data_IF_162601165578
#
_entry.id   IF_162601165578
#
_cell.length_a   1.000
_cell.length_b   1.000
_cell.length_c   1.000
_cell.angle_alpha   90.00
_cell.angle_beta   90.00
_cell.angle_gamma   90.00
#
_symmetry.space_group_name_H-M   'P 1'
#
loop_
_entity.id
_entity.type
_entity.pdbx_description
1 polymer ?
#
# COMPACT_ATOMS: atom_id res chain seq x y z
N UNK A 1 -0.20 -17.14 1.61
CA UNK A 1 -0.38 -15.85 0.38
C UNK A 1 0.70 -17.65 -0.81
N UNK A 2 -0.29 -17.45 -1.72
CA UNK A 2 0.51 -18.43 -2.64
C UNK A 2 1.57 -17.50 -3.87
N UNK A 3 2.68 -17.88 -4.44
CA UNK A 3 3.51 -16.87 -5.07
C UNK A 3 2.99 -16.08 -6.15
N UNK A 4 1.97 -17.17 -6.91
CA UNK A 4 1.13 -15.87 -7.58
C UNK A 4 0.56 -15.24 -7.49
N UNK A 5 -0.36 -14.56 -6.13
CA UNK A 5 -1.07 -13.68 -5.41
C UNK A 5 0.29 -12.80 -4.52
N UNK A 6 1.07 -13.10 -4.51
CA UNK A 6 2.05 -12.09 -4.10
C UNK A 6 2.78 -11.54 -5.05
N UNK A 7 2.78 -12.05 -6.43
CA UNK A 7 3.72 -11.48 -7.11
C UNK A 7 2.52 -10.67 -8.09
N UNK A 8 1.42 -11.16 -7.96
CA UNK A 8 0.14 -9.91 -8.55
C UNK A 8 -0.07 -8.79 -7.15
N UNK A 9 0.12 -8.63 -6.18
CA UNK A 9 0.52 -7.54 -5.06
C UNK A 9 1.37 -7.13 -4.84
N UNK A 10 3.11 -7.44 -5.61
CA UNK A 10 4.43 -6.53 -5.69
C UNK A 10 3.98 -5.76 -7.14
N UNK A 11 3.22 -6.48 -8.22
CA UNK A 11 2.89 -5.66 -9.48
C UNK A 11 2.09 -4.37 -9.28
N UNK A 12 0.92 -4.39 -8.55
CA UNK A 12 -0.19 -3.83 -7.90
C UNK A 12 0.81 -2.61 -7.48
N UNK A 13 1.87 -2.84 -6.62
CA UNK A 13 2.22 -2.15 -5.29
C UNK A 13 3.15 -1.25 -6.36
N UNK A 14 3.90 -1.75 -6.78
CA UNK A 14 4.92 -0.85 -8.38
C UNK A 14 3.84 -0.32 -9.12
N UNK A 15 3.35 -0.71 -9.55
CA UNK A 15 1.60 0.50 -10.45
C UNK A 15 1.39 1.54 -9.95
N UNK A 16 0.51 1.65 -8.70
CA UNK A 16 0.16 2.66 -7.59
C UNK A 16 1.76 3.62 -7.38
N UNK A 17 3.06 2.96 -6.93
CA UNK A 17 3.95 3.96 -6.39
C UNK A 17 4.77 4.63 -7.74
N UNK A 18 4.26 3.77 -9.16
CA UNK A 18 4.89 4.40 -10.30
C UNK A 18 3.63 6.03 -10.15
N UNK A 19 2.53 5.70 -10.26
CA UNK A 19 1.59 6.69 -10.76
C UNK A 19 1.46 7.79 -9.68
N UNK A 20 1.97 7.30 -8.34
CA UNK A 20 2.13 8.71 -7.44
C UNK A 20 3.55 9.44 -7.90
N UNK A 21 4.71 8.95 -8.28
CA UNK A 21 5.68 9.38 -8.52
C UNK A 21 5.87 10.15 -9.69
N UNK A 22 5.02 9.46 -10.79
CA UNK A 22 4.55 10.30 -12.24
C UNK A 22 3.55 11.54 -11.91
N UNK A 23 2.63 11.51 -10.91
CA UNK A 23 1.63 12.43 -11.06
C UNK A 23 0.47 12.41 -11.67
N UNK A 24 0.39 11.01 -12.12
CA UNK A 24 -0.23 10.41 -12.57
C UNK A 24 -2.04 9.93 -12.17
N UNK A 25 -1.99 9.90 -10.81
CA UNK A 25 -3.10 9.31 -10.16
C UNK A 25 -4.75 9.85 -10.37
N UNK A 26 -4.38 11.34 -10.68
CA UNK A 26 -5.87 11.78 -11.74
C UNK A 26 -6.10 11.71 -12.60
N UNK A 27 -5.31 11.70 -13.24
CA UNK A 27 -5.18 11.07 -14.88
C UNK A 27 -5.82 9.75 -15.13
N UNK A 28 -5.48 8.62 -14.29
CA UNK A 28 -5.87 7.17 -14.54
C UNK A 28 -6.45 7.21 -13.49
N UNK A 29 -7.28 7.89 -12.72
CA UNK A 29 -7.96 7.97 -12.14
C UNK A 29 -8.49 6.36 -11.83
N UNK A 30 -9.39 5.95 -12.45
CA UNK A 30 -10.04 4.66 -12.53
C UNK A 30 -9.16 2.78 -12.12
N UNK A 31 -7.92 3.55 -13.26
CA UNK A 31 -7.00 2.25 -12.70
C UNK A 31 -6.47 3.13 -11.35
N UNK A 32 -5.95 3.51 -11.12
CA UNK A 32 -5.63 4.07 -9.77
C UNK A 32 -6.53 3.24 -8.39
N UNK A 33 -8.02 4.09 -8.63
CA UNK A 33 -9.02 3.49 -7.49
C UNK A 33 -8.85 1.92 -7.86
N UNK A 34 -8.67 1.28 -8.95
CA UNK A 34 -8.86 -0.17 -9.07
C UNK A 34 -7.47 -0.79 -8.60
N UNK A 35 -6.78 -0.09 -8.98
CA UNK A 35 -5.39 -0.87 -8.47
C UNK A 35 -5.18 -0.53 -6.95
N UNK A 36 -5.41 0.56 -6.16
CA UNK A 36 -5.52 0.62 -5.01
C UNK A 36 -6.31 -0.61 -3.89
N UNK A 37 -7.92 -0.66 -4.59
CA UNK A 37 -8.97 -1.83 -3.83
C UNK A 37 -8.21 -3.61 -4.15
N UNK A 38 -7.22 -3.62 -5.44
CA UNK A 38 -6.97 -4.91 -5.36
C UNK A 38 -5.51 -5.22 -4.49
N UNK A 39 -4.98 -3.49 -4.13
CA UNK A 39 -4.04 -3.85 -3.04
C UNK A 39 -4.34 -3.91 -1.78
N UNK A 40 -5.52 -3.16 -1.33
CA UNK A 40 -6.46 -3.55 0.13
C UNK A 40 -6.91 -4.70 -0.24
N UNK A 41 -7.55 -5.84 -1.42
CA UNK A 41 -8.09 -6.87 -0.98
C UNK A 41 -7.14 -7.82 -0.73
N UNK A 42 -6.12 -7.98 -1.61
CA UNK A 42 -5.23 -8.98 -1.54
C UNK A 42 -3.72 -8.65 -0.49
N UNK A 43 -3.47 -7.32 0.31
CA UNK A 43 -3.39 -7.05 1.83
C UNK A 43 -3.91 -7.61 2.73
N UNK A 44 -5.57 -7.41 3.13
CA UNK A 44 -5.79 -8.24 4.09
C UNK A 44 -6.30 -9.31 3.84
N UNK A 45 -5.86 -10.26 2.47
CA UNK A 45 -6.46 -11.48 2.62
C UNK A 45 -4.76 -12.12 2.90
N UNK A 46 -3.67 -11.36 2.57
CA UNK A 46 -1.95 -11.94 3.21
C UNK A 46 -2.59 -11.56 4.75
N UNK A 47 -2.70 -10.54 5.10
CA UNK A 47 -2.79 -10.16 6.72
C UNK A 47 -3.46 -10.99 7.65
N UNK A 48 -5.17 -11.73 6.74
CA UNK A 48 -6.12 -12.36 7.84
C UNK A 48 -5.04 -13.94 7.80
N UNK A 49 -4.22 -14.30 6.50
CA UNK A 49 -3.81 -15.50 6.60
C UNK A 49 -2.90 -15.81 7.38
N UNK A 50 -1.53 -14.81 7.90
CA UNK A 50 -0.97 -14.68 8.45
C UNK A 50 -0.91 -14.64 9.73
N UNK A 51 -2.29 -13.71 10.42
CA UNK A 51 -3.01 -13.85 11.72
C UNK A 51 -3.18 -15.14 12.57
N UNK A 52 -2.93 -16.23 11.84
CA UNK A 52 -3.66 -17.78 12.33
C UNK A 52 -2.82 -18.14 13.37
N UNK A 53 -1.39 -18.37 12.94
CA UNK A 53 -0.49 -18.59 14.05
C UNK A 53 1.12 -17.71 13.49
N UNK A 54 0.55 -15.93 14.29
CA UNK A 54 1.90 -15.00 14.30
C UNK A 54 3.41 -15.11 15.09
N UNK A 55 4.26 -15.19 14.83
CA UNK A 55 5.29 -15.00 16.09
C UNK A 55 4.67 -14.05 16.68
N UNK A 56 5.97 -13.89 17.98
CA UNK A 56 5.80 -13.15 19.03
C UNK A 56 6.37 -11.92 18.40
N UNK A 57 5.64 -10.81 19.07
CA UNK A 57 5.45 -9.32 18.81
C UNK A 57 5.60 -9.07 16.79
N UNK A 58 5.39 -10.18 16.47
CA UNK A 58 4.67 -9.49 14.70
C UNK A 58 3.92 -9.34 14.51
N UNK A 59 3.06 -9.24 15.45
CA UNK A 59 1.22 -8.40 15.02
C UNK A 59 1.24 -6.73 15.86
N UNK A 60 2.08 -6.91 16.72
CA UNK A 60 2.00 -5.21 16.95
C UNK A 60 2.79 -4.57 15.09
N UNK A 61 3.64 -5.23 14.66
CA UNK A 61 4.61 -4.53 13.46
C UNK A 61 3.65 -4.71 12.37
N UNK A 62 2.97 -5.81 12.19
CA UNK A 62 2.21 -6.06 10.94
C UNK A 62 0.68 -5.29 11.31
N UNK A 63 0.29 -4.62 12.08
CA UNK A 63 -1.04 -3.84 12.73
C UNK A 63 -0.29 -2.51 12.02
N UNK A 64 0.98 -1.94 12.86
CA UNK A 64 1.75 -0.82 11.87
C UNK A 64 1.55 -0.56 10.27
N UNK A 65 2.34 -1.37 10.19
CA UNK A 65 2.41 -1.89 8.75
C UNK A 65 1.10 -1.58 7.94
N UNK A 66 -0.22 -2.40 8.43
CA UNK A 66 -1.56 -2.02 7.78
C UNK A 66 -2.08 -0.99 8.00
N UNK A 67 -1.62 -0.07 8.92
CA UNK A 67 -1.74 1.52 8.97
C UNK A 67 -1.69 2.78 8.15
N UNK A 68 -0.24 2.10 8.05
CA UNK A 68 0.50 2.93 7.51
C UNK A 68 0.25 2.56 5.96
N UNK A 69 0.24 1.53 5.33
CA UNK A 69 -0.36 0.95 3.67
C UNK A 69 -1.66 1.65 3.71
N UNK A 70 -2.72 1.45 4.81
CA UNK A 70 -4.23 1.84 4.65
C UNK A 70 -4.12 3.32 4.45
N UNK A 71 -3.31 4.38 4.87
CA UNK A 71 -3.06 5.65 4.75
C UNK A 71 -2.56 6.47 3.48
N UNK A 72 -1.51 5.16 2.70
CA UNK A 72 -0.89 5.82 1.35
C UNK A 72 -1.98 5.41 0.86
N UNK A 73 -3.29 4.20 0.98
CA UNK A 73 -3.96 4.08 -0.18
C UNK A 73 -5.52 5.36 0.21
N UNK A 74 -5.52 5.42 1.27
CA UNK A 74 -6.60 7.17 1.35
C UNK A 74 -6.03 7.79 0.76
N UNK A 75 -5.37 8.15 0.50
CA UNK A 75 -4.03 9.60 -0.15
C UNK A 75 -4.60 9.32 -1.64
N UNK A 76 -4.58 8.19 -1.86
CA UNK A 76 -4.45 7.74 -3.29
C UNK A 76 -5.79 8.05 -3.63
N UNK A 77 -6.95 7.83 -2.92
CA UNK A 77 -8.41 7.71 -3.16
C UNK A 77 -8.71 9.74 -3.11
N UNK A 78 -8.35 10.07 -2.17
CA UNK A 78 -7.96 11.90 -2.11
C UNK A 78 -7.48 12.64 -3.20
N UNK A 79 -6.13 11.97 -3.72
CA UNK A 79 -5.21 12.19 -4.91
C UNK A 79 -6.70 12.02 -6.15
N UNK A 80 -7.29 10.55 -6.38
CA UNK A 80 -8.39 10.59 -7.57
C UNK A 80 -9.44 11.18 -7.99
N UNK A 81 -9.83 11.78 -6.50
CA UNK A 81 -10.76 12.51 -6.44
C UNK A 81 -10.60 14.25 -6.50
N UNK A 82 -9.34 14.83 -6.73
CA UNK A 82 -8.68 15.95 -6.55
C UNK A 82 -9.31 17.22 -5.40
N UNK A 83 -8.61 18.21 -5.70
CA UNK A 83 -8.20 18.59 -4.73
C UNK A 83 -7.50 20.29 -5.38
N UNK A 84 -7.26 21.42 -4.25
CA UNK A 84 -6.14 22.79 -4.50
C UNK A 84 -4.70 22.29 -4.47
N UNK A 85 -3.87 22.70 -6.02
CA UNK A 85 -2.88 21.91 -5.94
C UNK A 85 -1.56 21.78 -4.81
N UNK A 86 -1.88 22.63 -3.90
CA UNK A 86 -0.89 22.52 -2.81
C UNK A 86 -1.67 21.43 -1.70
N UNK A 87 -2.73 21.27 -2.06
CA UNK A 87 -3.36 20.31 -0.74
C UNK A 87 -2.61 18.75 -1.61
N UNK A 88 -2.89 18.43 -2.80
CA UNK A 88 -2.26 17.52 -3.77
C UNK A 88 -0.94 17.30 -3.90
N UNK A 89 -0.31 18.16 -3.73
CA UNK A 89 1.52 18.31 -3.26
C UNK A 89 1.23 17.25 -2.16
N UNK A 90 0.80 18.01 -1.26
CA UNK A 90 1.11 17.52 0.33
C UNK A 90 0.64 15.86 0.76
N UNK A 91 -0.42 15.90 -0.04
CA UNK A 91 -0.97 14.33 0.23
C UNK A 91 -0.25 13.34 -0.90
N UNK A 92 0.35 13.79 -1.80
CA UNK A 92 1.18 13.10 -3.02
C UNK A 92 2.12 12.62 -2.24
N UNK A 93 3.15 13.84 -1.53
CA UNK A 93 4.44 13.69 -0.40
C UNK A 93 3.60 12.08 0.74
N UNK A 94 2.94 12.70 1.41
CA UNK A 94 2.56 11.87 2.59
C UNK A 94 2.32 10.36 2.16
N UNK A 95 1.57 10.57 0.66
CA UNK A 95 1.47 8.99 0.28
C UNK A 95 2.52 8.24 -0.30
N UNK A 96 3.70 9.10 -0.79
CA UNK A 96 5.01 8.27 -1.02
C UNK A 96 5.92 7.87 -0.27
N UNK A 97 5.74 8.68 1.37
CA UNK A 97 6.75 8.25 2.64
C UNK A 97 6.05 6.98 3.72
N UNK A 98 4.64 7.23 3.73
CA UNK A 98 3.49 5.99 3.52
C UNK A 98 3.68 4.93 2.80
N UNK A 99 4.13 5.11 1.39
CA UNK A 99 3.73 3.65 0.64
C UNK A 99 5.57 2.88 0.76
N UNK A 100 6.63 4.07 0.44
CA UNK A 100 8.00 3.46 0.91
C UNK A 100 8.06 2.67 2.40
N UNK A 101 7.48 3.30 3.81
CA UNK A 101 7.70 2.89 4.79
C UNK A 101 7.17 1.08 4.62
N UNK A 102 6.00 1.58 4.21
CA UNK A 102 4.77 -0.09 3.92
C UNK A 102 5.62 -0.70 3.56
N UNK A 103 6.38 -0.67 2.40
CA UNK A 103 7.39 -1.35 1.27
C UNK A 103 8.37 -2.19 2.23
N UNK A 104 9.16 -0.92 3.09
CA UNK A 104 10.44 -1.25 4.20
C UNK A 104 10.12 -2.07 5.44
N UNK A 105 8.64 -2.26 5.57
CA UNK A 105 8.43 -2.83 6.65
C UNK A 105 8.36 -4.36 5.96
N UNK A 106 7.33 -4.33 5.03
CA UNK A 106 7.23 -5.59 4.54
C UNK A 106 8.57 -6.56 4.17
N UNK A 107 9.82 -5.91 3.80
CA UNK A 107 10.99 -6.66 3.37
C UNK A 107 11.36 -6.95 4.65
N UNK A 108 11.27 -6.00 5.98
CA UNK A 108 11.72 -6.33 7.25
C UNK A 108 10.91 -7.68 7.64
N UNK A 109 9.97 -7.70 7.82
CA UNK A 109 8.60 -8.69 8.36
C UNK A 109 9.40 -9.96 7.19
N UNK A 110 9.42 -10.11 5.84
CA UNK A 110 9.48 -11.53 5.14
C UNK A 110 11.11 -11.96 5.52
N UNK A 111 12.02 -11.41 6.06
CA UNK A 111 13.77 -11.53 5.75
C UNK A 111 13.82 -11.98 6.96
N UNK A 112 13.82 -11.09 8.11
CA UNK A 112 13.88 -11.39 9.80
C UNK A 112 13.09 -11.87 10.49
N UNK A 113 11.92 -11.60 10.49
CA UNK A 113 10.79 -12.19 11.11
C UNK A 113 9.96 -13.41 10.64
N UNK A 114 10.83 -14.40 10.16
CA UNK A 114 9.88 -15.67 9.61
C UNK A 114 9.42 -16.18 10.38
#
# INVERSE_FOLDING_TARGET
MNDALLSVHLALAIVISGLLLASRVRRWRWLSLAVALLLLLTGAHNFATRMQAPPPGWHALAGIKALIGLHALAMVFLLARGGAEEKEKRWRKGALISAGVTLGMGLYLSNIMR
#
